data_IF_683081241009
#
_entry.id   IF_683081241009
#
_cell.length_a   1.000
_cell.length_b   1.000
_cell.length_c   1.000
_cell.angle_alpha   90.00
_cell.angle_beta   90.00
_cell.angle_gamma   90.00
#
_symmetry.space_group_name_H-M   'P 1'
#
loop_
_entity.id
_entity.type
_entity.pdbx_description
1 polymer ?
#
# COMPACT_ATOMS: atom_id res chain seq x y z
N UNK A 1 -3.08 27.05 -15.62
CA UNK A 1 -1.88 27.18 -15.45
C UNK A 1 -1.31 25.44 -15.45
N UNK A 2 -0.73 24.65 -15.99
CA UNK A 2 0.24 23.82 -15.85
C UNK A 2 1.42 24.00 -14.90
N UNK A 3 1.39 23.19 -14.48
CA UNK A 3 2.67 23.16 -13.52
C UNK A 3 3.64 22.35 -14.23
N UNK A 4 5.00 23.25 -14.27
CA UNK A 4 5.67 22.37 -14.52
C UNK A 4 6.18 21.23 -13.51
N UNK A 5 7.52 19.94 -14.09
CA UNK A 5 7.64 19.20 -13.77
C UNK A 5 8.04 19.17 -12.12
N UNK A 6 9.33 20.34 -11.99
CA UNK A 6 10.19 20.95 -10.79
C UNK A 6 8.93 21.31 -9.84
N UNK A 7 7.93 21.96 -10.10
CA UNK A 7 6.97 22.87 -9.12
C UNK A 7 6.32 21.38 -9.00
N UNK A 8 5.50 20.40 -9.76
CA UNK A 8 4.57 19.38 -8.74
C UNK A 8 5.51 18.37 -8.05
N UNK A 9 7.02 18.16 -8.37
CA UNK A 9 7.33 17.45 -7.35
C UNK A 9 7.81 17.95 -5.99
N UNK A 10 7.96 19.33 -6.04
CA UNK A 10 8.15 20.83 -4.57
C UNK A 10 7.18 20.58 -4.10
N UNK A 11 6.02 20.69 -4.76
CA UNK A 11 4.58 20.65 -4.19
C UNK A 11 4.30 19.80 -3.54
N UNK A 12 4.21 18.52 -4.47
CA UNK A 12 4.07 16.81 -3.74
C UNK A 12 5.64 16.89 -2.14
N UNK A 13 6.53 17.39 -2.30
CA UNK A 13 7.35 17.08 -1.39
C UNK A 13 6.96 18.07 0.15
N UNK A 14 6.37 19.20 -0.11
CA UNK A 14 5.62 20.08 0.76
C UNK A 14 4.81 19.12 1.67
N UNK A 15 3.70 18.54 0.52
CA UNK A 15 2.87 17.91 1.42
C UNK A 15 3.15 16.51 2.25
N UNK A 16 4.11 15.61 1.59
CA UNK A 16 3.94 14.24 1.85
C UNK A 16 5.88 14.27 1.81
N UNK A 17 5.90 14.20 3.25
CA UNK A 17 7.33 14.24 3.47
C UNK A 17 8.22 13.36 3.49
N UNK A 18 7.53 12.43 3.27
CA UNK A 18 8.36 10.94 3.37
C UNK A 18 8.62 9.92 1.86
N UNK A 19 9.70 9.78 1.80
CA UNK A 19 10.49 9.35 0.82
C UNK A 19 10.18 10.55 -0.36
N UNK A 20 10.91 9.98 -1.71
CA UNK A 20 11.03 11.09 -2.67
C UNK A 20 9.32 10.55 -4.15
N UNK A 21 9.12 11.99 -4.52
CA UNK A 21 8.09 12.08 -5.06
C UNK A 21 8.56 12.09 -6.66
N UNK A 22 8.62 11.52 -7.62
CA UNK A 22 9.35 11.83 -9.31
C UNK A 22 8.21 11.65 -10.06
N UNK A 23 7.95 12.98 -10.72
CA UNK A 23 6.88 13.08 -12.00
C UNK A 23 7.35 12.55 -13.29
N UNK A 24 6.98 11.43 -13.72
CA UNK A 24 7.04 10.79 -14.96
C UNK A 24 5.77 11.74 -15.82
N UNK A 25 6.61 12.52 -16.93
CA UNK A 25 5.58 13.81 -17.74
C UNK A 25 5.24 12.42 -18.89
N UNK A 26 5.80 11.47 -18.71
CA UNK A 26 5.40 10.62 -20.59
C UNK A 26 4.18 10.14 -20.35
N UNK A 27 3.97 9.29 -18.67
CA UNK A 27 3.03 8.67 -17.91
C UNK A 27 1.92 9.69 -17.65
N UNK A 28 2.29 11.02 -16.78
CA UNK A 28 1.65 11.47 -15.96
C UNK A 28 1.06 11.11 -14.88
N UNK A 29 2.28 10.50 -13.83
CA UNK A 29 2.38 9.86 -12.72
C UNK A 29 3.22 10.19 -11.90
N UNK A 30 2.99 10.26 -10.97
CA UNK A 30 4.23 9.97 -9.35
C UNK A 30 4.55 9.39 -9.88
N UNK A 31 6.01 8.35 -9.34
CA UNK A 31 6.63 7.17 -8.56
C UNK A 31 7.01 7.69 -7.32
N UNK A 32 6.63 7.02 -6.60
CA UNK A 32 7.70 6.85 -4.78
C UNK A 32 7.92 5.49 -4.15
N UNK A 33 9.15 5.84 -3.89
CA UNK A 33 9.74 4.89 -2.97
C UNK A 33 9.75 4.62 -1.49
N UNK A 34 8.52 5.28 -1.35
CA UNK A 34 8.27 4.88 0.23
C UNK A 34 7.80 3.55 0.67
N UNK A 35 8.46 3.06 1.68
CA UNK A 35 8.14 1.36 2.37
C UNK A 35 7.09 1.76 2.39
N UNK A 36 6.61 0.30 2.30
CA UNK A 36 4.75 0.04 2.68
C UNK A 36 4.90 -1.60 2.80
N UNK A 37 4.63 -1.81 3.82
CA UNK A 37 4.61 -3.02 4.14
C UNK A 37 2.64 -3.85 4.73
N UNK A 38 2.32 -4.41 3.63
CA UNK A 38 0.95 -5.13 3.63
C UNK A 38 0.94 -6.36 4.86
N UNK A 39 -0.04 -6.48 5.95
CA UNK A 39 -0.22 -7.52 6.40
C UNK A 39 -1.16 -8.16 5.87
N UNK A 40 -1.08 -9.37 5.25
CA UNK A 40 -2.06 -10.88 5.07
C UNK A 40 -2.16 -11.76 6.28
N UNK A 41 -3.38 -12.22 5.99
CA UNK A 41 -3.74 -13.73 7.26
C UNK A 41 -4.25 -14.70 6.81
N UNK A 42 -3.86 -15.59 6.74
CA UNK A 42 -4.35 -16.86 5.86
C UNK A 42 -5.65 -17.43 7.05
N UNK A 43 -7.10 -17.00 6.24
CA UNK A 43 -8.23 -17.49 6.73
C UNK A 43 -8.64 -18.85 6.66
N UNK A 44 -8.36 -19.64 5.30
CA UNK A 44 -8.92 -20.53 4.82
C UNK A 44 -7.67 -21.07 3.68
N UNK A 45 -7.93 -22.56 3.89
CA UNK A 45 -6.48 -23.04 2.91
C UNK A 45 -6.61 -22.50 1.51
N UNK A 46 -5.49 -21.55 1.64
CA UNK A 46 -5.12 -20.85 -0.04
C UNK A 46 -5.93 -19.57 0.07
N UNK A 47 -6.53 -19.10 0.87
CA UNK A 47 -7.30 -17.48 1.12
C UNK A 47 -6.78 -17.05 1.90
N UNK A 48 -6.09 -15.46 1.30
CA UNK A 48 -5.82 -14.85 2.56
C UNK A 48 -6.46 -13.57 2.59
N UNK A 49 -6.60 -12.39 3.77
CA UNK A 49 -7.20 -11.72 3.81
C UNK A 49 -6.25 -10.33 4.14
N UNK A 50 -6.62 -9.16 3.45
CA UNK A 50 -5.74 -7.92 3.98
C UNK A 50 -6.39 -7.39 5.71
N UNK A 51 -5.21 -7.17 6.51
CA UNK A 51 -5.48 -6.62 8.11
C UNK A 51 -5.25 -5.44 8.10
N UNK A 52 -3.64 -5.41 7.79
CA UNK A 52 -3.17 -3.99 7.87
C UNK A 52 -1.97 -4.06 7.13
N UNK A 53 -1.96 -2.18 6.74
CA UNK A 53 -0.23 -1.90 6.29
C UNK A 53 0.49 -0.81 7.31
N UNK A 54 1.54 -0.82 6.65
CA UNK A 54 2.80 -0.35 7.33
C UNK A 54 2.91 0.71 6.54
N UNK A 55 2.62 1.76 6.83
CA UNK A 55 3.29 3.39 6.30
C UNK A 55 3.63 4.25 6.95
N UNK A 56 4.45 5.24 6.60
CA UNK A 56 4.72 6.39 7.76
C UNK A 56 4.89 6.18 8.72
N UNK A 57 5.57 4.99 9.29
CA UNK A 57 6.05 4.69 10.41
C UNK A 57 4.67 4.52 11.38
N UNK A 58 3.82 3.78 10.70
CA UNK A 58 2.01 3.46 11.43
C UNK A 58 2.09 2.27 10.91
N UNK A 59 1.18 1.63 11.40
CA UNK A 59 0.24 0.12 11.42
C UNK A 59 -1.13 0.57 11.16
N UNK A 60 -1.67 0.74 10.41
CA UNK A 60 -2.83 1.13 10.21
C UNK A 60 -3.70 -0.37 9.74
N UNK A 61 -5.10 -0.55 10.49
CA UNK A 61 -5.45 -2.05 10.62
C UNK A 61 -6.95 -1.36 9.62
N UNK A 62 -6.95 -2.35 8.76
CA UNK A 62 -7.89 -2.15 8.10
C UNK A 62 -9.26 -2.54 8.67
N UNK A 63 -10.29 -1.65 8.13
CA UNK A 63 -11.97 -2.01 8.72
C UNK A 63 -12.56 -3.42 8.13
N UNK A 64 -13.16 -3.77 8.24
CA UNK A 64 -14.14 -5.11 7.42
C UNK A 64 -14.84 -4.68 5.79
N UNK A 65 -15.10 -3.51 5.76
CA UNK A 65 -15.03 -2.96 4.23
C UNK A 65 -14.12 -2.63 3.14
N UNK A 66 -13.02 -2.40 3.91
CA UNK A 66 -11.99 -2.22 3.41
C UNK A 66 -10.83 -3.40 3.40
N UNK A 67 -11.32 -4.56 3.81
CA UNK A 67 -10.84 -5.92 3.57
C UNK A 67 -10.41 -6.57 2.40
N UNK A 68 -9.40 -7.00 1.61
CA UNK A 68 -9.64 -7.52 0.24
C UNK A 68 -9.28 -9.01 0.68
N UNK A 69 -9.26 -9.93 -0.29
CA UNK A 69 -9.35 -11.55 -0.48
C UNK A 69 -8.44 -11.90 -1.56
N UNK A 70 -7.30 -12.91 -0.66
CA UNK A 70 -6.82 -13.24 -1.87
C UNK A 70 -6.55 -14.60 -1.97
N UNK A 71 -6.82 -15.44 -3.53
CA UNK A 71 -6.91 -16.89 -3.58
C UNK A 71 -5.45 -17.27 -4.56
N UNK A 72 -5.23 -18.47 -3.56
CA UNK A 72 -4.03 -19.04 -4.32
C UNK A 72 -2.74 -19.06 -3.05
N UNK A 73 -1.68 -19.75 -3.29
CA UNK A 73 -0.51 -19.74 -2.65
C UNK A 73 -0.07 -19.26 -2.24
N UNK A 74 0.51 -18.86 -0.78
CA UNK A 74 1.24 -17.77 -0.28
C UNK A 74 1.79 -16.99 -1.07
N UNK A 75 2.56 -16.88 -2.26
CA UNK A 75 3.34 -16.45 -2.85
C UNK A 75 2.54 -15.65 -3.86
N UNK A 76 1.72 -16.17 -4.34
CA UNK A 76 0.63 -15.28 -4.90
C UNK A 76 -0.64 -14.57 -4.42
N UNK A 77 -0.73 -14.60 -3.37
CA UNK A 77 -1.65 -13.84 -2.39
C UNK A 77 -0.65 -12.68 -2.06
N UNK A 78 0.63 -12.94 -1.96
CA UNK A 78 1.04 -11.63 -1.49
C UNK A 78 1.58 -11.12 -2.80
N UNK A 79 1.50 -10.93 -3.39
CA UNK A 79 1.22 -10.84 -5.07
C UNK A 79 1.04 -10.04 -5.36
N UNK A 80 -0.68 -10.66 -5.40
CA UNK A 80 -1.89 -10.38 -5.65
C UNK A 80 -2.33 -8.78 -4.82
N UNK A 81 -2.02 -9.08 -3.68
CA UNK A 81 -2.03 -7.73 -2.49
C UNK A 81 -1.56 -6.38 -2.66
N UNK A 82 0.62 -7.01 -2.98
CA UNK A 82 1.01 -5.64 -3.72
C UNK A 82 0.60 -5.11 -4.80
N UNK A 83 -0.08 -6.33 -5.98
CA UNK A 83 -0.57 -4.90 -7.43
C UNK A 83 -1.91 -4.35 -6.81
N UNK A 84 -2.69 -4.95 -5.64
CA UNK A 84 -3.54 -4.29 -5.00
C UNK A 84 -3.81 -2.52 -4.64
N UNK A 85 -2.52 -2.67 -4.05
CA UNK A 85 -1.98 -1.42 -3.37
C UNK A 85 -2.14 -0.09 -4.51
N UNK A 86 -1.74 -0.56 -5.66
CA UNK A 86 -1.52 0.54 -7.01
C UNK A 86 -3.03 0.53 -7.92
N UNK A 87 -4.30 -0.63 -7.86
CA UNK A 87 -5.28 -0.55 -8.58
C UNK A 87 -6.03 0.31 -8.37
N UNK A 88 -6.20 1.50 -7.07
CA UNK A 88 -6.95 2.73 -7.25
C UNK A 88 -6.05 3.57 -6.46
N UNK A 89 -4.75 4.19 -6.90
CA UNK A 89 -3.91 4.78 -6.51
C UNK A 89 -4.56 6.57 -5.99
N UNK A 90 -3.75 6.55 -5.02
CA UNK A 90 -3.69 8.40 -4.51
C UNK A 90 -3.72 9.05 -5.31
N UNK A 91 -4.55 10.45 -5.65
CA UNK A 91 -4.07 11.04 -6.43
C UNK A 91 -3.39 12.92 -5.95
N UNK A 92 -2.30 13.07 -6.57
CA UNK A 92 -1.68 14.36 -5.77
C UNK A 92 -2.55 15.66 -7.35
N UNK A 93 -2.88 16.56 -7.34
CA UNK A 93 -3.22 17.07 -8.14
C UNK A 93 -3.74 16.74 -9.58
N UNK A 94 -4.93 15.78 -9.23
CA UNK A 94 -5.19 14.94 -10.45
C UNK A 94 -4.44 13.55 -11.03
N UNK A 95 -3.21 13.78 -10.81
CA UNK A 95 -1.80 12.28 -11.33
C UNK A 95 -2.12 11.96 -10.10
N UNK A 96 -1.84 10.55 -10.24
CA UNK A 96 -2.29 9.38 -9.68
C UNK A 96 -0.46 8.98 -9.26
N UNK A 97 -0.48 8.83 -7.86
CA UNK A 97 0.59 8.46 -7.36
C UNK A 97 0.99 6.73 -7.44
N UNK A 98 1.78 6.30 -7.47
CA UNK A 98 2.15 5.08 -7.78
C UNK A 98 3.39 4.64 -6.98
N UNK A 99 3.57 4.10 -5.73
CA UNK A 99 4.34 3.23 -4.99
C UNK A 99 5.14 2.31 -5.45
N UNK A 100 6.63 2.52 -5.62
CA UNK A 100 7.45 1.28 -6.01
C UNK A 100 8.21 0.38 -5.04
N UNK A 101 7.89 0.42 -3.39
CA UNK A 101 8.33 -0.56 -2.57
C UNK A 101 7.26 -0.66 -1.62
N UNK A 102 6.64 -1.71 -2.41
CA UNK A 102 5.71 -2.24 -1.51
C UNK A 102 5.93 -3.62 -1.18
N UNK A 103 5.69 -4.08 -0.35
CA UNK A 103 6.16 -5.43 0.36
C UNK A 103 4.81 -6.20 0.86
N UNK A 104 4.80 -7.36 1.53
CA UNK A 104 3.50 -8.19 1.90
C UNK A 104 4.69 -9.36 2.67
N UNK A 105 3.51 -9.14 3.73
CA UNK A 105 4.17 -10.72 4.73
C UNK A 105 2.74 -11.16 5.28
N UNK A 106 3.01 -12.39 5.98
CA UNK A 106 2.09 -13.04 6.46
C UNK A 106 1.63 -12.25 8.06
N UNK A 107 0.51 -12.10 8.62
CA UNK A 107 0.03 -11.98 9.62
C UNK A 107 -0.43 -13.07 10.74
N UNK A 108 0.15 -13.75 11.22
CA UNK A 108 -0.34 -14.71 12.60
C UNK A 108 -0.33 -13.92 13.31
N UNK A 109 -1.58 -13.75 13.74
CA UNK A 109 -2.34 -13.27 15.59
C UNK A 109 -1.85 -14.20 16.20
N UNK A 110 -1.44 -14.03 17.35
CA UNK A 110 -0.53 -14.79 18.59
C UNK A 110 -2.24 -15.39 19.27
N UNK A 111 -2.12 -16.90 18.90
CA UNK A 111 -2.90 -17.59 19.59
C UNK A 111 -3.34 -17.31 20.91
N UNK A 112 -2.65 -16.72 21.93
CA UNK A 112 -2.78 -16.81 23.45
C UNK A 112 -3.34 -15.66 23.80
N UNK A 113 -3.91 -15.30 22.92
CA UNK A 113 -4.97 -13.98 23.16
C UNK A 113 -6.09 -14.35 23.90
N UNK A 114 -6.52 -15.38 23.51
CA UNK A 114 -7.93 -15.94 23.34
C UNK A 114 -8.55 -16.75 24.85
N UNK A 115 -7.19 -16.86 25.82
CA UNK A 115 -7.56 -17.05 27.13
C UNK A 115 -8.17 -16.84 28.36
N UNK A 116 -8.82 -14.92 27.83
CA UNK A 116 -8.33 -14.27 29.19
C UNK A 116 -10.33 -13.80 29.14
N UNK A 117 -11.13 -14.73 28.90
CA UNK A 117 -12.52 -14.71 29.10
C UNK A 117 -13.05 -15.91 30.03
#
# INVERSE_FOLDING_TARGET
MSHTKNELETLISQKKTLGQYVFDEAQQIFTSDVEITLGIQEIEEKLYRAEYYFFDGYEVWLNDDQKLFFKGEEAQAKEKAILSWNEKPETFMEYPIIYTNVACEIYKPDEDSASLL
#
